data_IF_538351014577
#
_entry.id   IF_538351014577
#
_cell.length_a   1.000
_cell.length_b   1.000
_cell.length_c   1.000
_cell.angle_alpha   90.00
_cell.angle_beta   90.00
_cell.angle_gamma   90.00
#
_symmetry.space_group_name_H-M   'P 1'
#
loop_
_entity.id
_entity.type
_entity.pdbx_description
1 polymer ?
#
# COMPACT_ATOMS: atom_id res chain seq x y z
N UNK A 1 36.03 4.40 -7.06
CA UNK A 1 35.08 4.57 -5.93
C UNK A 1 35.53 4.67 -4.57
N UNK A 2 35.23 5.83 -3.96
CA UNK A 2 35.75 5.66 -2.62
C UNK A 2 35.30 4.54 -1.44
N UNK A 3 36.01 4.03 -0.84
CA UNK A 3 35.05 2.87 0.29
C UNK A 3 33.97 3.11 0.96
N UNK A 4 34.42 4.86 1.13
CA UNK A 4 32.91 5.68 1.80
C UNK A 4 31.53 5.69 1.06
N UNK A 5 32.07 5.56 -0.68
CA UNK A 5 30.43 5.80 -1.09
C UNK A 5 30.24 4.11 -1.30
N UNK A 6 30.66 3.32 -1.26
CA UNK A 6 30.44 1.75 -1.11
C UNK A 6 29.77 1.87 -0.09
N UNK A 7 29.87 1.95 0.77
CA UNK A 7 29.41 2.02 1.81
C UNK A 7 28.03 2.26 2.47
N UNK A 8 28.04 4.00 2.00
CA UNK A 8 26.39 4.51 1.56
C UNK A 8 25.79 4.17 1.13
N UNK A 9 25.93 3.47 -0.31
CA UNK A 9 25.48 2.87 -1.53
C UNK A 9 24.94 1.38 -0.56
N UNK A 10 25.34 0.80 -0.03
CA UNK A 10 25.19 -0.50 0.58
C UNK A 10 23.86 -0.06 1.62
N UNK A 11 24.32 0.75 2.52
CA UNK A 11 23.12 1.38 3.59
C UNK A 11 22.19 1.86 2.67
N UNK A 12 21.93 2.60 1.52
CA UNK A 12 20.80 2.97 1.05
C UNK A 12 19.95 1.84 0.39
N UNK A 13 20.84 0.51 -0.47
CA UNK A 13 19.92 -0.57 -0.71
C UNK A 13 19.46 -0.84 0.69
N UNK A 14 19.98 -1.41 1.68
CA UNK A 14 19.33 -2.23 2.88
C UNK A 14 18.09 -1.28 3.40
N UNK A 15 18.09 0.08 3.69
CA UNK A 15 17.05 0.80 3.60
C UNK A 15 16.11 0.60 3.16
N UNK A 16 16.09 0.88 2.01
CA UNK A 16 15.02 0.73 0.63
C UNK A 16 14.46 -0.97 1.29
N UNK A 17 15.10 -1.88 0.79
CA UNK A 17 14.89 -3.77 1.32
C UNK A 17 14.45 -3.19 2.31
N UNK A 18 14.61 -2.72 3.33
CA UNK A 18 13.64 -3.18 4.79
C UNK A 18 12.66 -2.05 4.67
N UNK A 19 12.35 -0.92 4.18
CA UNK A 19 11.23 -0.16 3.93
C UNK A 19 10.32 -1.47 3.14
N UNK A 20 10.91 -1.94 2.25
CA UNK A 20 10.53 -3.02 0.87
C UNK A 20 9.30 -3.90 1.49
N UNK A 21 10.66 -4.66 2.32
CA UNK A 21 10.16 -5.89 2.70
C UNK A 21 9.27 -5.47 4.02
N UNK A 22 9.01 -4.48 4.73
CA UNK A 22 7.84 -4.08 5.67
C UNK A 22 6.74 -3.50 5.21
N UNK A 23 6.69 -2.67 4.01
CA UNK A 23 5.25 -3.26 3.41
C UNK A 23 4.53 -3.97 2.65
N UNK A 24 5.48 -4.60 2.14
CA UNK A 24 5.39 -6.25 1.49
C UNK A 24 4.25 -7.20 2.89
N UNK A 25 5.26 -7.25 3.73
CA UNK A 25 4.32 -7.56 4.99
C UNK A 25 3.20 -6.85 5.46
N UNK A 26 3.49 -5.70 5.55
CA UNK A 26 1.81 -5.26 6.01
C UNK A 26 0.87 -5.20 5.04
N UNK A 27 1.01 -5.36 3.55
CA UNK A 27 0.11 -5.39 2.55
C UNK A 27 -0.44 -6.97 2.21
N UNK A 28 0.41 -8.16 3.08
CA UNK A 28 0.31 -9.65 3.08
C UNK A 28 -0.64 -9.74 4.36
N UNK A 29 -0.51 -9.44 5.75
CA UNK A 29 -1.43 -9.24 6.55
C UNK A 29 -2.80 -8.52 6.54
N UNK A 30 -3.14 -7.36 5.80
CA UNK A 30 -4.47 -6.62 5.40
C UNK A 30 -5.08 -7.20 4.37
N UNK A 31 -4.36 -8.06 3.44
CA UNK A 31 -5.13 -9.02 2.31
C UNK A 31 -5.36 -10.74 3.53
N UNK A 32 -4.66 -11.08 4.32
CA UNK A 32 -5.13 -12.03 5.06
C UNK A 32 -6.22 -11.40 5.84
N UNK A 33 -6.27 -10.50 6.87
CA UNK A 33 -7.42 -9.82 7.56
C UNK A 33 -8.64 -9.72 6.67
N UNK A 34 -8.48 -9.27 5.43
CA UNK A 34 -10.18 -9.24 4.77
C UNK A 34 -10.06 -10.17 4.29
N UNK A 35 -9.46 -11.66 3.72
CA UNK A 35 -10.02 -12.72 3.52
C UNK A 35 -10.81 -13.49 5.01
N UNK A 36 -10.00 -13.22 6.37
CA UNK A 36 -10.44 -13.88 7.33
C UNK A 36 -11.83 -12.91 7.61
N UNK A 37 -12.18 -11.85 7.51
CA UNK A 37 -13.59 -11.18 7.39
C UNK A 37 -14.50 -11.40 6.46
N UNK A 38 -14.16 -11.87 5.49
CA UNK A 38 -14.99 -12.32 4.30
C UNK A 38 -15.24 -13.81 4.77
N UNK A 39 -14.49 -14.63 4.84
CA UNK A 39 -14.45 -15.94 5.37
C UNK A 39 -15.56 -16.26 7.03
N UNK A 40 -15.52 -15.25 7.74
CA UNK A 40 -16.26 -14.61 8.68
C UNK A 40 -17.76 -14.59 8.62
N UNK A 41 -18.11 -13.48 7.54
CA UNK A 41 -19.33 -13.48 7.03
C UNK A 41 -20.05 -14.83 6.78
N UNK A 42 -19.11 -15.86 6.18
CA UNK A 42 -19.20 -17.26 5.34
C UNK A 42 -19.94 -17.84 6.12
N UNK A 43 -19.19 -18.05 7.39
CA UNK A 43 -18.98 -19.09 8.53
C UNK A 43 -20.56 -18.39 9.51
N UNK A 44 -20.46 -17.22 9.93
CA UNK A 44 -21.47 -16.63 10.73
C UNK A 44 -22.57 -16.67 10.11
N UNK A 45 -22.86 -16.55 8.67
CA UNK A 45 -24.56 -16.73 7.89
C UNK A 45 -24.53 -18.10 7.68
N UNK A 46 -23.65 -19.59 7.77
CA UNK A 46 -24.17 -20.98 7.82
C UNK A 46 -24.02 -21.33 9.18
N UNK A 47 -23.38 -20.63 10.48
CA UNK A 47 -23.87 -21.62 11.11
C UNK A 47 -25.35 -20.76 12.12
N UNK A 48 -25.53 -19.54 11.60
CA UNK A 48 -26.50 -19.06 12.68
C UNK A 48 -28.31 -19.74 11.40
N UNK A 49 -27.84 -20.04 9.86
CA UNK A 49 -28.66 -21.24 9.17
C UNK A 49 -28.81 -22.45 9.67
N UNK A 50 -27.85 -22.99 10.26
CA UNK A 50 -28.56 -24.45 10.97
C UNK A 50 -28.68 -23.81 12.70
N UNK A 51 -28.62 -22.76 12.99
CA UNK A 51 -29.21 -22.92 14.26
C UNK A 51 -30.63 -22.52 14.27
N UNK A 52 -30.82 -22.00 12.88
CA UNK A 52 -32.26 -21.42 13.02
C UNK A 52 -33.33 -23.08 12.72
N UNK A 53 -32.60 -23.63 11.79
CA UNK A 53 -33.05 -25.07 11.68
C UNK A 53 -33.16 -26.24 12.63
N UNK A 54 -32.06 -25.91 13.55
CA UNK A 54 -32.34 -26.47 15.15
C UNK A 54 -33.19 -26.30 15.83
N UNK A 55 -33.66 -24.82 16.27
CA UNK A 55 -34.42 -24.21 17.03
C UNK A 55 -36.05 -24.46 16.13
N UNK A 56 -36.43 -24.76 15.22
CA UNK A 56 -37.27 -25.37 14.24
C UNK A 56 -37.43 -26.56 14.72
N UNK A 57 -36.26 -27.97 14.38
CA UNK A 57 -36.68 -29.08 15.15
C UNK A 57 -37.08 -28.71 16.72
N UNK A 58 -36.17 -28.35 17.61
CA UNK A 58 -36.84 -28.39 18.80
C UNK A 58 -38.10 -28.12 19.12
N UNK A 59 -38.63 -26.87 18.33
CA UNK A 59 -39.97 -26.82 18.43
C UNK A 59 -40.85 -27.78 17.96
N UNK A 60 -40.84 -28.15 16.52
CA UNK A 60 -41.56 -29.62 16.04
C UNK A 60 -41.52 -30.67 17.12
N UNK A 61 -40.21 -30.75 17.66
CA UNK A 61 -39.85 -31.61 18.76
C UNK A 61 -40.84 -31.41 19.69
N UNK A 62 -40.99 -30.20 20.66
CA UNK A 62 -41.80 -29.67 21.69
C UNK A 62 -43.68 -30.25 21.31
N UNK A 63 -43.68 -29.32 20.25
CA UNK A 63 -45.33 -29.64 19.50
C UNK A 63 -45.77 -31.30 19.50
N UNK A 64 -44.43 -31.89 18.93
CA UNK A 64 -45.09 -33.93 19.40
C UNK A 64 -45.21 -33.99 20.47
N UNK A 65 -44.76 -33.52 21.68
CA UNK A 65 -44.72 -33.97 23.38
C UNK A 65 -46.28 -33.38 23.53
N UNK A 66 -46.13 -32.17 23.55
CA UNK A 66 -47.92 -31.08 23.82
C UNK A 66 -48.51 -32.02 23.44
N UNK A 67 -48.74 -31.94 22.13
CA UNK A 67 -49.91 -32.43 21.38
C UNK A 67 -50.03 -34.27 21.48
N UNK A 68 -49.69 -34.71 21.63
CA UNK A 68 -49.74 -36.38 22.28
C UNK A 68 -49.40 -36.58 23.17
N UNK A 69 -48.79 -36.19 24.05
CA UNK A 69 -48.62 -37.02 25.33
C UNK A 69 -49.76 -35.91 26.79
N UNK A 70 -50.81 -37.01 26.97
CA UNK A 70 -51.27 -35.95 27.89
C UNK A 70 -50.80 -35.95 29.07
N UNK A 71 -51.79 -34.83 30.38
CA UNK A 71 -50.93 -34.66 31.39
C UNK A 71 -50.97 -36.12 32.83
N UNK A 72 -51.48 -36.96 32.19
CA UNK A 72 -51.96 -38.40 33.07
C UNK A 72 -50.82 -39.25 32.48
N UNK A 73 -49.82 -38.48 31.49
CA UNK A 73 -48.96 -39.86 30.83
C UNK A 73 -49.47 -40.24 30.05
N UNK A 74 -50.78 -40.35 29.64
CA UNK A 74 -51.53 -40.98 28.19
C UNK A 74 -51.00 -40.63 26.83
N UNK A 75 -51.00 -41.41 25.94
CA UNK A 75 -50.31 -41.07 24.66
C UNK A 75 -51.80 -41.25 23.71
N UNK A 76 -52.30 -40.07 22.99
CA UNK A 76 -53.34 -39.94 21.98
C UNK A 76 -53.18 -39.58 20.62
N UNK A 77 -53.90 -40.30 19.78
CA UNK A 77 -53.70 -39.64 18.45
C UNK A 77 -52.11 -39.49 17.92
N UNK A 78 -51.04 -40.36 18.38
CA UNK A 78 -49.74 -40.09 17.94
C UNK A 78 -49.70 -39.81 16.35
N UNK A 79 -49.87 -40.99 15.37
CA UNK A 79 -50.15 -40.95 13.77
C UNK A 79 -50.64 -39.64 13.59
N UNK A 80 -51.82 -38.76 14.27
CA UNK A 80 -52.31 -37.70 13.45
C UNK A 80 -51.87 -36.63 13.88
N UNK A 81 -51.31 -36.48 15.07
CA UNK A 81 -50.51 -35.15 16.01
C UNK A 81 -49.05 -35.42 14.89
N UNK A 82 -48.15 -36.38 14.72
CA UNK A 82 -46.95 -36.54 14.09
C UNK A 82 -46.75 -36.02 13.00
N UNK A 83 -47.95 -37.13 11.75
CA UNK A 83 -48.18 -36.37 10.47
C UNK A 83 -48.61 -34.57 10.70
N UNK A 84 -49.44 -34.02 11.51
CA UNK A 84 -49.44 -32.66 11.53
C UNK A 84 -48.57 -32.40 11.70
N UNK A 85 -47.53 -32.53 12.77
CA UNK A 85 -46.20 -31.18 13.31
C UNK A 85 -44.97 -31.90 11.76
N UNK A 86 -44.57 -32.84 11.32
CA UNK A 86 -43.50 -33.52 10.37
C UNK A 86 -44.14 -32.78 9.21
N UNK A 87 -43.33 -31.53 9.05
CA UNK A 87 -43.63 -30.52 8.06
C UNK A 87 -42.13 -30.35 7.43
N UNK A 88 -41.26 -30.61 8.25
CA UNK A 88 -39.54 -30.09 8.04
C UNK A 88 -39.19 -31.27 7.20
N UNK A 89 -38.39 -31.19 6.03
CA UNK A 89 -37.47 -32.14 4.87
C UNK A 89 -36.44 -32.78 5.69
N UNK A 90 -35.92 -32.53 6.81
CA UNK A 90 -35.04 -32.83 7.73
C UNK A 90 -35.33 -34.09 8.70
N UNK A 91 -36.55 -34.22 9.12
CA UNK A 91 -37.15 -34.70 9.93
C UNK A 91 -37.54 -36.04 9.34
N UNK A 92 -36.78 -37.45 9.63
CA UNK A 92 -36.72 -38.97 8.42
C UNK A 92 -37.78 -39.29 9.49
N UNK A 93 -38.48 -39.24 11.05
CA UNK A 93 -39.14 -40.01 11.97
C UNK A 93 -39.28 -38.28 12.99
N UNK A 94 -40.58 -39.08 13.77
CA UNK A 94 -41.06 -38.24 14.88
C UNK A 94 -41.34 -39.81 15.71
N UNK A 95 -40.76 -39.76 16.96
CA UNK A 95 -40.77 -41.03 18.06
C UNK A 95 -41.28 -40.54 19.45
N UNK A 96 -41.79 -41.26 20.40
CA UNK A 96 -42.33 -40.84 21.65
C UNK A 96 -41.80 -42.46 22.19
N UNK A 97 -40.49 -42.30 23.28
CA UNK A 97 -40.23 -43.30 24.08
C UNK A 97 -40.65 -42.77 25.41
N UNK A 98 -42.03 -43.54 26.20
CA UNK A 98 -42.15 -43.80 27.43
C UNK A 98 -40.94 -44.44 28.19
N UNK A 99 -40.44 -43.81 29.36
CA UNK A 99 -39.69 -44.72 30.43
C UNK A 99 -38.06 -44.96 29.46
N UNK A 100 -38.08 -44.09 28.32
CA UNK A 100 -36.53 -44.04 27.75
C UNK A 100 -37.01 -45.36 26.49
N UNK A 101 -37.89 -45.86 26.23
CA UNK A 101 -38.10 -47.20 25.66
C UNK A 101 -39.34 -47.08 24.35
N UNK A 102 -38.61 -46.48 22.86
CA UNK A 102 -39.61 -46.09 21.77
C UNK A 102 -40.63 -47.42 21.75
N UNK A 103 -41.85 -46.65 21.54
CA UNK A 103 -42.95 -47.27 21.52
C UNK A 103 -43.95 -46.83 20.04
N UNK A 104 -43.69 -45.56 20.25
CA UNK A 104 -44.75 -44.88 19.22
C UNK A 104 -43.49 -44.03 18.26
N UNK A 105 -43.45 -44.64 16.67
CA UNK A 105 -42.57 -44.16 14.99
C UNK A 105 -43.31 -44.03 14.26
N UNK A 106 -43.32 -42.65 14.28
CA UNK A 106 -44.42 -42.01 12.71
C UNK A 106 -42.75 -41.60 11.68
N UNK A 107 -42.76 -42.05 10.30
CA UNK A 107 -43.28 -43.43 9.90
C UNK A 107 -43.27 -44.43 10.77
N UNK A 108 -44.27 -45.55 10.80
CA UNK A 108 -43.76 -46.68 11.65
C UNK A 108 -42.08 -46.91 11.11
N UNK A 109 -41.09 -47.25 12.02
CA UNK A 109 -40.25 -48.13 11.96
C UNK A 109 -40.14 -49.04 13.14
N UNK A 110 -40.76 -50.63 12.32
CA UNK A 110 -40.49 -51.45 12.98
C UNK A 110 -38.64 -52.25 13.73
N UNK A 111 -37.74 -51.56 12.89
CA UNK A 111 -36.24 -52.35 13.63
C UNK A 111 -36.22 -51.29 14.70
N UNK A 112 -36.70 -50.38 14.96
CA UNK A 112 -36.35 -49.21 16.48
C UNK A 112 -37.28 -49.52 17.31
N UNK A 113 -38.74 -50.42 16.92
CA UNK A 113 -39.93 -50.56 18.02
C UNK A 113 -38.87 -51.46 19.22
N UNK A 114 -39.73 -50.78 20.53
CA UNK A 114 -39.28 -51.33 21.64
C UNK A 114 -37.41 -51.19 22.34
N UNK A 115 -37.22 -50.09 21.47
CA UNK A 115 -35.44 -50.14 21.60
C UNK A 115 -35.14 -49.05 22.93
N UNK A 116 -34.52 -49.67 24.04
CA UNK A 116 -34.61 -48.82 25.14
C UNK A 116 -33.16 -48.11 25.10
N UNK A 117 -33.29 -46.93 24.98
CA UNK A 117 -32.49 -46.27 24.86
C UNK A 117 -31.32 -45.65 26.40
N UNK A 118 -31.56 -46.80 27.72
CA UNK A 118 -31.05 -46.62 28.80
C UNK A 118 -29.99 -47.43 28.62
N UNK A 119 -30.31 -48.67 27.91
CA UNK A 119 -29.76 -50.03 27.52
C UNK A 119 -28.94 -50.20 26.56
N UNK A 120 -29.10 -48.87 25.41
CA UNK A 120 -28.49 -49.26 23.67
C UNK A 120 -27.04 -48.41 24.48
N UNK A 121 -26.00 -48.86 24.34
CA UNK A 121 -24.58 -48.70 24.25
C UNK A 121 -24.01 -46.93 23.39
N UNK A 122 -24.71 -47.17 22.38
CA UNK A 122 -24.45 -46.44 21.44
C UNK A 122 -24.85 -45.11 22.13
N UNK A 123 -26.19 -44.83 22.90
CA UNK A 123 -27.22 -43.80 23.27
C UNK A 123 -27.23 -43.80 24.29
N UNK A 124 -26.88 -44.41 25.53
CA UNK A 124 -26.99 -44.62 26.84
C UNK A 124 -26.24 -42.83 27.75
N UNK A 125 -25.57 -42.84 27.06
CA UNK A 125 -24.78 -41.51 28.03
C UNK A 125 -25.97 -40.23 27.26
N UNK A 126 -25.95 -40.34 26.46
CA UNK A 126 -26.57 -38.87 25.60
C UNK A 126 -28.15 -39.14 26.27
N UNK A 127 -28.60 -40.26 26.34
CA UNK A 127 -30.01 -40.64 26.86
C UNK A 127 -30.25 -39.73 28.32
N UNK A 128 -29.11 -40.23 29.18
CA UNK A 128 -29.12 -40.13 30.77
C UNK A 128 -28.69 -38.59 31.14
N UNK A 129 -27.88 -37.74 30.12
CA UNK A 129 -27.31 -36.38 30.07
C UNK A 129 -28.78 -35.53 29.34
N UNK A 130 -29.48 -36.24 28.38
CA UNK A 130 -30.78 -35.03 28.77
C UNK A 130 -31.77 -35.15 29.27
N UNK A 131 -32.00 -36.37 30.03
CA UNK A 131 -33.42 -36.65 30.96
C UNK A 131 -32.56 -35.58 32.19
N UNK A 132 -31.09 -35.73 32.66
CA UNK A 132 -30.76 -35.02 33.92
C UNK A 132 -30.99 -33.48 33.72
N UNK A 133 -30.65 -33.27 32.36
CA UNK A 133 -30.06 -31.29 32.18
C UNK A 133 -31.72 -31.06 32.20
N UNK A 134 -32.83 -31.69 31.66
CA UNK A 134 -34.30 -31.31 31.53
C UNK A 134 -34.38 -30.44 30.43
N UNK A 135 -33.23 -30.27 29.40
CA UNK A 135 -33.58 -29.22 28.15
C UNK A 135 -33.12 -29.90 26.90
N UNK A 136 -33.97 -30.31 25.56
CA UNK A 136 -33.94 -29.89 24.68
C UNK A 136 -32.58 -30.38 24.16
N UNK A 137 -31.86 -31.34 23.41
CA UNK A 137 -30.66 -31.32 22.71
C UNK A 137 -30.93 -32.04 21.59
N UNK A 138 -29.55 -32.46 20.55
CA UNK A 138 -29.59 -32.89 19.71
C UNK A 138 -27.87 -33.36 19.82
N UNK A 139 -28.04 -34.79 19.86
CA UNK A 139 -26.83 -36.03 19.64
C UNK A 139 -26.56 -36.84 18.59
N UNK A 140 -25.50 -37.48 18.84
CA UNK A 140 -24.86 -38.10 17.88
C UNK A 140 -23.82 -36.93 17.35
N UNK A 141 -23.16 -37.66 15.62
CA UNK A 141 -24.06 -38.49 14.80
C UNK A 141 -24.38 -40.14 15.19
N UNK A 142 -25.38 -40.85 15.13
CA UNK A 142 -25.33 -42.16 14.99
C UNK A 142 -25.81 -42.81 13.73
N UNK A 143 -25.50 -44.00 13.33
CA UNK A 143 -25.63 -45.12 12.35
C UNK A 143 -26.97 -45.59 12.56
N UNK A 144 -27.45 -45.44 11.45
CA UNK A 144 -28.84 -45.98 11.50
C UNK A 144 -28.80 -47.52 10.70
N UNK A 145 -29.47 -48.44 11.39
CA UNK A 145 -29.77 -49.80 10.87
C UNK A 145 -30.16 -49.52 9.27
N UNK A 146 -31.25 -49.20 8.98
CA UNK A 146 -31.46 -49.25 7.64
C UNK A 146 -30.60 -47.97 6.87
N UNK A 147 -29.42 -47.93 7.45
CA UNK A 147 -28.25 -46.53 6.23
C UNK A 147 -28.53 -45.63 6.65
N UNK A 148 -26.94 -45.04 6.58
CA UNK A 148 -26.73 -43.62 6.50
C UNK A 148 -26.64 -43.42 8.24
N UNK A 149 -26.75 -41.71 8.35
CA UNK A 149 -26.29 -41.14 9.53
C UNK A 149 -27.49 -40.19 10.03
N UNK A 150 -27.99 -40.48 11.89
CA UNK A 150 -28.77 -39.15 11.89
C UNK A 150 -28.29 -38.49 13.24
N UNK A 151 -28.80 -37.74 12.94
CA UNK A 151 -28.61 -36.69 14.69
C UNK A 151 -30.16 -36.73 15.14
N UNK A 152 -30.01 -36.81 16.41
CA UNK A 152 -31.25 -37.15 17.05
C UNK A 152 -31.82 -35.44 18.16
N UNK A 153 -32.49 -35.46 17.96
CA UNK A 153 -33.36 -34.00 18.54
C UNK A 153 -34.21 -34.80 19.44
N UNK A 154 -33.87 -34.83 20.91
CA UNK A 154 -34.30 -35.78 22.58
C UNK A 154 -35.25 -34.24 22.79
N UNK A 155 -35.52 -34.20 23.47
CA UNK A 155 -36.78 -33.32 24.43
C UNK A 155 -37.23 -34.50 25.77
N UNK A 156 -36.57 -34.17 26.81
CA UNK A 156 -37.31 -35.12 27.73
C UNK A 156 -38.82 -34.31 28.08
N UNK A 157 -39.58 -35.27 28.51
CA UNK A 157 -40.99 -34.96 29.02
C UNK A 157 -41.05 -35.29 30.12
N UNK A 158 -41.31 -34.01 31.27
CA UNK A 158 -42.08 -34.41 32.60
C UNK A 158 -43.19 -34.45 32.52
N UNK A 159 -44.07 -34.98 33.66
CA UNK A 159 -45.57 -35.09 33.65
C UNK A 159 -45.89 -35.40 35.09
N UNK A 160 -47.23 -35.44 35.65
CA UNK A 160 -47.99 -35.50 36.92
C UNK A 160 -47.98 -34.28 37.37
N UNK A 161 -48.75 -34.28 38.83
CA UNK A 161 -49.20 -33.02 38.94
C UNK A 161 -48.13 -32.25 39.69
N UNK A 162 -46.97 -31.87 39.85
CA UNK A 162 -45.98 -30.92 39.88
C UNK A 162 -44.88 -30.90 38.67
N UNK A 163 -45.30 -31.71 37.46
CA UNK A 163 -44.34 -31.67 36.42
C UNK A 163 -42.46 -32.09 36.55
N UNK A 164 -42.50 -33.06 37.71
CA UNK A 164 -41.13 -33.89 38.23
C UNK A 164 -41.15 -35.07 38.01
N UNK A 165 -41.96 -35.64 37.61
CA UNK A 165 -41.73 -37.07 37.22
C UNK A 165 -41.24 -37.25 35.53
N UNK A 166 -40.45 -37.63 35.50
CA UNK A 166 -39.69 -38.00 34.10
C UNK A 166 -40.75 -39.25 33.50
N UNK A 167 -41.25 -38.74 32.42
CA UNK A 167 -42.38 -39.64 31.67
C UNK A 167 -41.61 -40.50 30.61
N UNK A 168 -40.37 -39.15 29.83
CA UNK A 168 -39.74 -40.16 28.71
C UNK A 168 -39.07 -39.32 28.05
N UNK A 169 -38.88 -39.50 26.36
CA UNK A 169 -38.68 -38.57 25.50
C UNK A 169 -39.97 -38.60 23.94
N UNK A 170 -39.53 -36.98 24.06
CA UNK A 170 -40.12 -36.76 22.43
C UNK A 170 -38.85 -36.67 21.63
N UNK A 171 -38.64 -36.96 20.38
CA UNK A 171 -37.94 -37.76 19.50
C UNK A 171 -37.96 -37.31 18.19
N UNK A 172 -37.17 -36.34 17.44
CA UNK A 172 -36.70 -36.62 16.06
C UNK A 172 -35.28 -36.65 15.85
N UNK A 173 -35.81 -37.72 14.90
CA UNK A 173 -34.88 -38.31 14.36
C UNK A 173 -34.49 -37.66 12.81
N UNK A 174 -33.64 -36.96 12.79
CA UNK A 174 -32.33 -36.15 11.79
C UNK A 174 -31.78 -36.19 10.50
N UNK A 175 -32.16 -36.57 9.37
CA UNK A 175 -31.09 -37.40 8.35
C UNK A 175 -30.42 -36.00 8.01
N UNK A 176 -29.06 -36.91 8.30
CA UNK A 176 -27.66 -35.91 8.17
C UNK A 176 -27.54 -35.13 6.32
N UNK A 177 -27.98 -36.04 5.19
CA UNK A 177 -27.80 -35.75 4.35
C UNK A 177 -28.94 -34.74 3.98
N UNK A 178 -30.18 -34.63 4.39
CA UNK A 178 -30.69 -33.27 4.14
C UNK A 178 -31.09 -32.15 5.27
N UNK A 179 -30.37 -32.20 6.44
CA UNK A 179 -29.84 -31.16 6.93
C UNK A 179 -28.93 -30.80 6.97
N UNK A 180 -27.81 -31.03 6.16
CA UNK A 180 -26.91 -30.41 5.48
C UNK A 180 -26.57 -30.01 4.08
N UNK A 181 -27.73 -30.29 3.40
CA UNK A 181 -27.94 -29.95 2.32
C UNK A 181 -28.02 -28.72 1.64
N UNK A 182 -28.57 -27.90 2.30
CA UNK A 182 -28.21 -26.77 2.45
C UNK A 182 -27.35 -25.88 2.80
N UNK A 183 -26.26 -26.80 3.53
CA UNK A 183 -25.33 -26.34 4.71
C UNK A 183 -23.78 -26.17 3.57
N UNK A 184 -24.26 -24.68 3.00
CA UNK A 184 -23.85 -24.39 1.69
C UNK A 184 -22.66 -25.12 0.71
N UNK A 185 -23.04 -24.77 -0.47
CA UNK A 185 -22.13 -24.79 -1.85
C UNK A 185 -20.83 -24.64 -1.10
N UNK A 186 -20.37 -23.16 -0.63
CA UNK A 186 -18.92 -23.31 0.02
C UNK A 186 -18.64 -23.62 0.61
N UNK A 187 -18.39 -25.05 1.07
CA UNK A 187 -18.31 -26.04 1.95
C UNK A 187 -18.22 -27.38 1.00
N UNK A 188 -18.88 -27.53 -0.78
CA UNK A 188 -18.45 -28.43 -1.21
C UNK A 188 -17.29 -29.12 -2.09
N UNK A 189 -17.08 -30.35 -2.16
CA UNK A 189 -15.68 -30.67 -2.76
C UNK A 189 -15.12 -30.05 -3.29
N UNK A 190 -15.92 -29.34 -3.71
CA UNK A 190 -15.52 -28.05 -4.96
C UNK A 190 -14.50 -26.64 -4.53
N UNK A 191 -15.08 -26.64 -3.01
CA UNK A 191 -14.83 -25.29 -2.32
C UNK A 191 -13.27 -25.05 -1.62
N UNK A 192 -12.79 -24.34 -2.43
CA UNK A 192 -11.10 -23.55 -1.96
C UNK A 192 -11.03 -23.55 -0.58
N UNK A 193 -12.40 -24.14 0.61
CA UNK A 193 -12.57 -24.17 2.13
C UNK A 193 -12.58 -25.08 2.59
N UNK A 194 -12.07 -25.50 3.57
CA UNK A 194 -11.94 -26.93 4.02
C UNK A 194 -12.83 -26.70 5.42
N UNK A 195 -13.65 -27.44 6.16
CA UNK A 195 -14.47 -27.27 7.33
C UNK A 195 -14.64 -28.38 7.94
N UNK A 196 -14.63 -27.95 9.45
CA UNK A 196 -15.04 -28.83 10.46
C UNK A 196 -16.44 -28.11 11.42
N UNK A 197 -17.58 -29.11 11.33
CA UNK A 197 -18.30 -28.79 11.97
C UNK A 197 -18.50 -29.67 13.14
N UNK A 198 -18.27 -29.21 14.25
CA UNK A 198 -18.52 -30.36 15.82
C UNK A 198 -19.26 -29.39 16.93
N UNK A 199 -19.64 -30.33 17.89
CA UNK A 199 -20.08 -29.93 19.30
C UNK A 199 -19.19 -30.39 19.93
N UNK A 200 -19.08 -29.29 21.07
CA UNK A 200 -18.34 -29.33 22.61
C UNK A 200 -19.59 -29.76 24.01
N UNK A 201 -19.51 -30.65 24.61
CA UNK A 201 -20.38 -30.83 25.57
C UNK A 201 -19.86 -30.07 26.88
N UNK A 202 -19.74 -29.23 27.12
CA UNK A 202 -19.30 -27.83 28.13
C UNK A 202 -17.90 -27.39 27.59
N UNK A 203 -17.03 -26.49 28.91
CA UNK A 203 -16.51 -25.73 28.08
C UNK A 203 -15.23 -26.95 27.56
N UNK A 204 -14.85 -27.54 28.27
CA UNK A 204 -13.69 -28.56 28.44
C UNK A 204 -14.25 -29.98 28.01
N UNK A 205 -14.95 -30.48 26.85
CA UNK A 205 -15.40 -31.64 26.30
C UNK A 205 -14.50 -31.91 25.29
N UNK A 206 -14.27 -33.31 25.19
CA UNK A 206 -13.95 -33.12 23.47
C UNK A 206 -14.82 -33.08 22.66
N UNK A 207 -14.16 -32.59 20.97
CA UNK A 207 -15.53 -32.10 20.20
C UNK A 207 -15.66 -33.36 19.15
N UNK A 208 -17.12 -33.25 19.28
CA UNK A 208 -17.69 -34.12 19.13
C UNK A 208 -18.04 -33.98 17.18
N UNK A 209 -17.07 -34.60 16.28
CA UNK A 209 -16.82 -34.47 15.17
C UNK A 209 -18.96 -34.93 14.55
N UNK A 210 -19.45 -33.54 13.74
CA UNK A 210 -20.08 -33.53 12.89
C UNK A 210 -20.54 -33.96 11.43
N UNK A 211 -19.53 -32.70 10.78
CA UNK A 211 -19.30 -33.45 9.86
C UNK A 211 -18.06 -32.41 9.26
N UNK A 212 -17.78 -32.32 8.26
CA UNK A 212 -16.23 -31.66 7.31
C UNK A 212 -15.09 -32.65 7.66
N UNK A 213 -14.01 -32.82 7.95
CA UNK A 213 -12.96 -32.89 7.86
C UNK A 213 -12.71 -33.06 9.85
N UNK A 214 -11.61 -33.97 9.79
CA UNK A 214 -11.38 -33.86 11.52
C UNK A 214 -10.83 -32.34 11.71
N UNK A 215 -10.77 -32.02 13.16
CA UNK A 215 -10.67 -30.23 13.62
C UNK A 215 -9.14 -30.38 13.79
N UNK A 216 -8.40 -31.52 14.09
CA UNK A 216 -6.95 -31.56 13.70
C UNK A 216 -5.83 -31.49 12.09
N UNK A 217 -7.35 -31.99 11.77
CA UNK A 217 -6.64 -31.24 10.04
C UNK A 217 -6.46 -30.21 9.61
N UNK A 218 -6.97 -29.07 10.83
CA UNK A 218 -6.97 -27.66 10.38
C UNK A 218 -5.35 -26.77 10.89
N UNK A 219 -5.22 -26.13 10.17
CA UNK A 219 -4.02 -25.73 11.11
C UNK A 219 -4.29 -24.43 11.38
N UNK A 220 -4.85 -23.64 11.16
CA UNK A 220 -5.02 -22.05 11.79
C UNK A 220 -6.13 -21.72 11.33
N UNK A 221 -7.45 -22.32 11.68
CA UNK A 221 -9.16 -22.58 11.51
C UNK A 221 -9.41 -21.32 12.02
N UNK A 222 -10.54 -20.11 11.33
CA UNK A 222 -11.50 -19.79 11.81
C UNK A 222 -12.44 -19.97 12.43
N UNK A 223 -12.73 -20.43 13.58
CA UNK A 223 -13.58 -20.40 14.52
C UNK A 223 -14.76 -19.79 14.72
N UNK A 224 -15.61 -20.45 15.04
CA UNK A 224 -17.50 -19.14 15.18
C UNK A 224 -17.75 -20.45 16.15
N UNK A 225 -18.69 -19.60 17.09
CA UNK A 225 -19.47 -20.79 17.78
C UNK A 225 -20.97 -20.42 17.90
N UNK A 226 -21.87 -21.09 18.24
CA UNK A 226 -23.23 -20.76 18.91
C UNK A 226 -23.79 -21.79 20.17
N UNK A 227 -23.99 -21.09 21.25
CA UNK A 227 -24.66 -22.14 22.34
C UNK A 227 -25.98 -22.65 21.66
N UNK A 228 -25.93 -23.89 22.24
CA UNK A 228 -27.34 -24.78 22.32
C UNK A 228 -27.63 -25.23 23.45
N UNK A 229 -28.81 -25.41 24.08
CA UNK A 229 -29.45 -25.86 25.19
C UNK A 229 -28.39 -27.18 25.57
N UNK A 230 -27.65 -28.42 24.68
CA UNK A 230 -27.10 -29.44 24.98
C UNK A 230 -25.40 -29.36 24.78
N UNK A 231 -25.18 -27.84 24.54
CA UNK A 231 -23.59 -27.99 24.31
C UNK A 231 -23.17 -26.52 23.32
N UNK A 232 -22.09 -26.68 23.05
CA UNK A 232 -21.23 -25.75 22.14
C UNK A 232 -21.45 -25.98 20.94
N UNK A 233 -21.55 -25.80 19.23
CA UNK A 233 -21.66 -25.70 18.28
C UNK A 233 -20.61 -24.99 17.44
N UNK A 234 -19.70 -25.36 17.18
CA UNK A 234 -18.82 -24.69 16.49
C UNK A 234 -18.47 -25.32 14.83
N UNK A 235 -18.00 -24.00 14.52
CA UNK A 235 -17.68 -24.23 12.60
C UNK A 235 -16.47 -23.67 12.78
N UNK A 236 -15.74 -24.81 12.21
CA UNK A 236 -13.87 -24.17 12.08
C UNK A 236 -13.88 -24.66 10.19
N UNK A 237 -13.33 -23.46 10.26
CA UNK A 237 -13.57 -23.41 8.48
C UNK A 237 -11.63 -22.48 8.00
N UNK A 238 -11.10 -22.94 7.16
CA UNK A 238 -9.76 -22.93 6.79
C UNK A 238 -9.67 -22.65 5.07
N UNK A 239 -9.05 -21.81 4.20
CA UNK A 239 -8.60 -21.89 3.38
C UNK A 239 -7.27 -23.17 3.18
N UNK A 240 -8.00 -24.07 1.51
CA UNK A 240 -7.38 -25.44 1.40
C UNK A 240 -5.46 -25.02 1.27
N UNK A 241 -5.61 -23.84 0.75
CA UNK A 241 -4.04 -23.14 0.26
C UNK A 241 -3.53 -22.43 1.51
N UNK A 242 -3.99 -22.10 2.65
CA UNK A 242 -3.64 -21.42 3.40
C UNK A 242 -4.63 -19.92 3.27
N UNK A 243 -4.45 -19.16 4.33
CA UNK A 243 -5.10 -17.67 4.16
C UNK A 243 -4.45 -16.54 3.26
N UNK A 244 -3.09 -16.87 3.15
CA UNK A 244 -2.17 -16.49 2.08
C UNK A 244 -1.71 -17.59 1.03
N UNK A 245 -1.61 -17.98 -0.31
CA UNK A 245 -1.13 -19.19 -0.86
C UNK A 245 0.59 -18.29 -0.93
N UNK A 246 1.03 -19.67 -0.59
CA UNK A 246 2.50 -19.33 -0.64
C UNK A 246 3.33 -18.79 -1.46
N UNK A 247 2.85 -18.96 -2.96
CA UNK A 247 3.33 -18.81 -4.01
C UNK A 247 3.19 -17.18 -4.40
N UNK A 248 2.27 -16.47 -4.10
CA UNK A 248 2.15 -15.09 -3.91
C UNK A 248 2.42 -14.43 -2.77
N UNK A 249 2.99 -14.91 -2.13
CA UNK A 249 3.67 -14.04 -0.88
C UNK A 249 5.24 -14.35 -1.85
N UNK A 250 5.72 -15.57 -1.88
CA UNK A 250 7.03 -15.30 -2.54
C UNK A 250 7.07 -14.19 -3.93
N UNK A 251 6.40 -13.99 -4.78
CA UNK A 251 6.49 -13.16 -6.19
C UNK A 251 6.30 -11.87 -5.95
N UNK A 252 5.18 -11.22 -3.97
CA UNK A 252 5.28 -10.26 -3.74
C UNK A 252 7.06 -9.62 -3.06
N UNK A 253 7.41 -11.02 -2.58
CA UNK A 253 8.77 -10.56 -1.83
C UNK A 253 9.79 -10.70 -2.88
N UNK A 254 9.95 -11.44 -4.09
CA UNK A 254 11.00 -11.28 -5.18
C UNK A 254 10.82 -9.78 -5.70
N UNK A 255 8.99 -9.46 -6.02
CA UNK A 255 9.52 -7.86 -6.78
C UNK A 255 9.40 -6.86 -5.86
N UNK A 256 9.50 -6.82 -4.60
CA UNK A 256 10.29 -6.35 -3.21
C UNK A 256 11.88 -6.15 -3.83
N UNK A 257 12.80 -6.90 -3.68
CA UNK A 257 13.73 -7.38 -3.92
C UNK A 257 14.30 -6.56 -4.83
N UNK A 258 13.36 -6.92 -6.26
CA UNK A 258 14.09 -6.50 -7.46
C UNK A 258 13.66 -5.14 -7.84
N UNK A 259 12.71 -4.13 -7.23
CA UNK A 259 12.40 -3.11 -7.20
C UNK A 259 13.13 -2.14 -6.11
N UNK A 260 13.78 -2.88 -5.01
CA UNK A 260 15.19 -2.24 -3.89
C UNK A 260 15.98 -2.16 -5.05
N UNK A 261 16.59 -3.07 -5.85
CA UNK A 261 17.44 -3.57 -6.61
C UNK A 261 17.76 -2.36 -7.84
N UNK A 262 16.52 -1.93 -8.69
CA UNK A 262 16.64 -0.94 -9.41
C UNK A 262 16.93 0.38 -9.17
N UNK A 263 16.24 0.58 -7.87
CA UNK A 263 15.93 2.03 -7.72
C UNK A 263 17.68 2.09 -6.76
N UNK A 264 18.25 1.29 -6.06
CA UNK A 264 19.74 1.73 -6.04
C UNK A 264 20.72 1.71 -7.33
N UNK A 265 20.11 0.99 -8.35
CA UNK A 265 20.81 1.34 -9.53
C UNK A 265 20.69 2.50 -10.04
N UNK A 266 19.35 3.07 -10.05
CA UNK A 266 18.99 4.41 -10.87
C UNK A 266 20.09 5.23 -9.58
N UNK A 267 19.76 5.66 -8.38
CA UNK A 267 20.74 6.16 -7.41
C UNK A 267 21.70 5.96 -7.85
N UNK A 268 22.44 5.20 -8.18
CA UNK A 268 23.95 5.20 -8.54
C UNK A 268 24.03 5.86 -9.77
N UNK A 269 23.42 5.29 -10.82
CA UNK A 269 23.37 5.99 -11.80
C UNK A 269 22.73 7.69 -11.66
N UNK A 270 22.49 8.12 -11.09
CA UNK A 270 22.01 9.45 -11.19
C UNK A 270 22.70 10.45 -10.52
N UNK A 271 23.83 9.63 -9.44
CA UNK A 271 25.49 10.18 -8.61
C UNK A 271 26.29 10.17 -9.96
N UNK A 272 26.40 9.43 -10.58
CA UNK A 272 27.52 9.27 -11.88
C UNK A 272 27.07 10.18 -12.64
N UNK A 273 25.96 10.68 -12.79
CA UNK A 273 25.42 11.56 -14.48
C UNK A 273 25.43 13.03 -13.64
N UNK A 274 24.97 13.76 -12.50
CA UNK A 274 25.16 14.85 -12.16
C UNK A 274 25.98 15.73 -12.09
N UNK A 275 27.44 14.97 -12.03
CA UNK A 275 28.63 16.02 -12.34
C UNK A 275 28.38 16.53 -13.49
N UNK A 276 27.98 15.80 -14.45
CA UNK A 276 28.26 16.14 -15.91
C UNK A 276 26.94 16.70 -16.19
N UNK A 277 26.13 16.93 -15.69
CA UNK A 277 24.90 17.83 -15.94
C UNK A 277 25.17 19.20 -15.33
N UNK A 278 25.77 19.28 -14.19
CA UNK A 278 26.52 20.48 -13.75
C UNK A 278 27.52 21.18 -14.76
N UNK A 279 28.77 20.39 -14.87
CA UNK A 279 29.55 21.10 -16.42
C UNK A 279 28.87 21.66 -17.53
N UNK A 280 27.90 20.97 -17.86
CA UNK A 280 26.96 21.22 -18.98
C UNK A 280 26.04 22.90 -18.71
N UNK A 281 26.05 22.90 -17.90
CA UNK A 281 25.04 24.42 -16.87
C UNK A 281 26.43 25.45 -16.75
N UNK A 282 27.49 24.64 -16.85
CA UNK A 282 28.56 26.02 -16.49
C UNK A 282 28.99 26.54 -18.16
N UNK A 283 28.94 26.15 -18.94
CA UNK A 283 29.23 25.84 -20.34
C UNK A 283 28.15 26.81 -20.85
N UNK A 284 27.16 27.11 -20.06
CA UNK A 284 26.09 27.79 -20.72
C UNK A 284 25.95 29.52 -20.11
N UNK A 285 27.05 29.55 -18.81
CA UNK A 285 27.03 30.89 -18.22
C UNK A 285 28.57 31.41 -18.57
N UNK A 286 28.94 31.12 -19.90
CA UNK A 286 30.78 31.54 -19.94
C UNK A 286 30.46 31.53 -21.89
N UNK A 287 31.52 32.81 -22.34
CA UNK A 287 31.81 33.60 -23.22
C UNK A 287 32.99 32.12 -23.76
N UNK A 288 32.54 30.87 -24.72
CA UNK A 288 34.17 30.02 -25.15
C UNK A 288 35.02 30.83 -25.39
N UNK A 289 35.08 31.62 -26.00
CA UNK A 289 36.08 32.57 -27.00
C UNK A 289 36.94 32.75 -25.53
N UNK A 290 36.42 33.53 -24.74
CA UNK A 290 37.02 34.24 -23.88
C UNK A 290 37.73 33.93 -22.43
N UNK A 291 36.15 32.75 -21.87
CA UNK A 291 35.93 32.35 -20.81
C UNK A 291 35.40 33.40 -19.78
N UNK A 292 35.04 34.56 -20.46
CA UNK A 292 34.24 35.88 -19.51
C UNK A 292 32.67 35.08 -19.36
N UNK A 293 32.15 36.02 -18.57
CA UNK A 293 30.88 35.26 -18.09
C UNK A 293 29.97 35.95 -19.41
N UNK A 294 29.21 35.54 -19.93
CA UNK A 294 28.42 35.68 -20.73
C UNK A 294 26.84 37.11 -20.88
N UNK A 295 25.71 37.12 -21.62
CA UNK A 295 24.89 37.89 -21.41
C UNK A 295 23.79 37.44 -20.89
N UNK A 296 23.33 36.27 -20.47
CA UNK A 296 22.99 35.73 -19.62
C UNK A 296 23.27 35.61 -18.23
N UNK A 297 24.90 35.42 -18.00
CA UNK A 297 25.34 35.61 -16.61
C UNK A 297 24.95 37.23 -16.55
N UNK A 298 25.25 37.94 -17.29
CA UNK A 298 25.38 39.35 -16.91
C UNK A 298 23.40 39.59 -16.33
N UNK A 299 22.67 39.02 -16.78
CA UNK A 299 21.14 39.17 -16.82
C UNK A 299 20.91 38.92 -15.33
N UNK A 300 21.48 37.77 -14.92
CA UNK A 300 21.06 36.88 -13.17
C UNK A 300 22.21 37.90 -12.78
N UNK A 301 23.09 37.81 -12.82
CA UNK A 301 23.97 38.90 -11.80
C UNK A 301 23.30 40.28 -11.78
N UNK A 302 23.24 41.25 -12.87
CA UNK A 302 22.76 42.75 -12.16
C UNK A 302 21.29 42.04 -11.60
N UNK A 303 20.80 41.71 -11.72
CA UNK A 303 19.01 41.17 -11.21
C UNK A 303 19.40 41.10 -9.97
N UNK A 304 20.29 40.16 -9.39
CA UNK A 304 20.65 39.84 -8.01
C UNK A 304 21.01 41.36 -7.12
N UNK A 305 22.33 42.17 -8.25
CA UNK A 305 22.24 43.52 -7.22
C UNK A 305 21.97 44.56 -7.54
N UNK A 306 20.34 44.39 -8.16
CA UNK A 306 19.61 45.45 -8.24
C UNK A 306 18.46 45.39 -6.53
N UNK A 307 18.19 43.54 -6.62
CA UNK A 307 17.68 43.44 -5.37
C UNK A 307 18.28 43.72 -4.41
N UNK A 308 19.68 43.62 -3.88
CA UNK A 308 20.44 44.09 -2.74
C UNK A 308 20.20 45.73 -2.84
N UNK A 309 20.11 46.21 -4.01
CA UNK A 309 19.56 47.84 -3.88
C UNK A 309 21.41 48.66 -3.72
N UNK A 310 22.17 48.04 -3.85
CA UNK A 310 23.77 48.42 -3.93
C UNK A 310 24.16 49.35 -5.05
N UNK A 311 24.57 50.39 -4.88
CA UNK A 311 25.23 51.26 -5.65
C UNK A 311 25.94 51.07 -6.99
N UNK A 312 25.89 50.37 -7.75
CA UNK A 312 26.86 49.94 -8.89
C UNK A 312 26.90 50.72 -10.26
N UNK A 313 28.07 50.34 -10.83
CA UNK A 313 28.13 51.11 -12.29
C UNK A 313 28.01 49.65 -13.39
N UNK A 314 27.06 49.84 -14.48
CA UNK A 314 27.48 49.28 -15.17
C UNK A 314 28.30 49.56 -17.01
N UNK A 315 29.55 49.31 -16.88
CA UNK A 315 30.37 49.71 -17.92
C UNK A 315 30.53 48.82 -19.13
N UNK A 316 29.94 49.14 -20.70
CA UNK A 316 30.04 49.09 -21.80
C UNK A 316 31.08 49.19 -22.03
N UNK A 317 32.73 48.30 -22.59
CA UNK A 317 33.70 48.76 -23.19
C UNK A 317 33.45 48.02 -24.54
N UNK A 318 33.86 48.91 -26.00
CA UNK A 318 33.50 48.13 -26.87
C UNK A 318 35.64 48.30 -27.69
N UNK A 319 35.79 47.90 -28.62
CA UNK A 319 37.01 47.77 -29.32
C UNK A 319 36.45 48.39 -30.90
N UNK A 320 36.75 49.88 -31.26
CA UNK A 320 36.23 50.61 -32.37
C UNK A 320 36.87 50.52 -33.38
N UNK A 321 38.16 49.63 -33.25
CA UNK A 321 38.76 49.33 -34.73
C UNK A 321 39.13 47.71 -35.04
N UNK A 322 38.22 47.18 -33.95
CA UNK A 322 38.32 45.65 -34.03
C UNK A 322 37.98 45.42 -35.22
N UNK A 323 37.05 45.22 -36.34
CA UNK A 323 36.47 45.29 -37.75
C UNK A 323 37.83 45.35 -38.60
N UNK A 324 38.44 46.53 -38.69
CA UNK A 324 39.66 46.84 -39.20
C UNK A 324 40.85 45.57 -39.11
N UNK A 325 41.17 45.91 -37.54
CA UNK A 325 42.19 44.50 -37.29
C UNK A 325 41.85 43.44 -37.74
N UNK A 326 40.68 42.62 -37.68
CA UNK A 326 40.37 42.21 -38.19
C UNK A 326 40.77 41.25 -39.76
N UNK A 327 40.03 42.91 -40.73
CA UNK A 327 40.14 42.46 -42.26
C UNK A 327 41.84 42.99 -42.31
N UNK A 328 42.21 43.64 -41.66
CA UNK A 328 44.27 43.44 -41.73
C UNK A 328 44.78 42.21 -41.59
N UNK A 329 44.59 41.94 -40.82
CA UNK A 329 45.30 40.35 -39.88
C UNK A 329 44.66 39.36 -39.79
N UNK A 330 43.39 39.45 -40.09
CA UNK A 330 42.53 37.98 -40.23
C UNK A 330 42.00 37.61 -38.87
N UNK A 331 41.01 37.32 -38.98
CA UNK A 331 39.90 36.90 -37.72
C UNK A 331 40.91 35.92 -36.40
N UNK A 332 41.76 34.85 -36.62
CA UNK A 332 42.23 34.32 -35.65
C UNK A 332 43.39 35.44 -35.03
N UNK A 333 43.80 36.18 -36.01
CA UNK A 333 44.71 37.27 -34.83
C UNK A 333 43.50 37.79 -34.36
N UNK A 334 42.15 38.55 -34.53
CA UNK A 334 41.37 39.13 -33.58
C UNK A 334 40.53 38.69 -32.56
N UNK A 335 40.29 37.13 -32.34
CA UNK A 335 40.30 36.31 -31.49
C UNK A 335 41.05 36.22 -30.77
N UNK A 336 42.64 36.49 -30.73
CA UNK A 336 43.50 36.38 -30.04
C UNK A 336 43.97 37.80 -29.09
N UNK A 337 43.06 38.69 -30.24
CA UNK A 337 43.25 40.37 -29.66
C UNK A 337 42.23 40.48 -28.19
N UNK A 338 40.81 39.49 -28.77
CA UNK A 338 39.99 39.69 -27.58
C UNK A 338 40.69 38.63 -26.68
N UNK A 339 41.18 37.61 -26.14
CA UNK A 339 41.83 36.71 -25.67
C UNK A 339 42.26 37.72 -24.80
N UNK A 340 43.72 38.30 -25.19
CA UNK A 340 44.17 39.08 -24.40
C UNK A 340 43.83 40.37 -23.64
N UNK A 341 42.78 41.58 -24.16
CA UNK A 341 42.06 42.08 -23.80
C UNK A 341 41.27 41.86 -22.50
N UNK A 342 40.84 40.71 -22.90
CA UNK A 342 39.74 39.96 -21.66
C UNK A 342 40.48 39.69 -20.44
N UNK A 343 42.15 39.10 -20.62
CA UNK A 343 42.98 39.03 -19.70
C UNK A 343 43.55 39.98 -18.40
N UNK A 344 43.51 40.98 -19.76
CA UNK A 344 44.36 42.36 -19.09
C UNK A 344 43.23 43.05 -18.31
N UNK A 345 41.92 43.09 -18.87
CA UNK A 345 40.70 43.72 -17.92
C UNK A 345 40.69 42.91 -16.82
N UNK A 346 40.83 41.02 -16.82
CA UNK A 346 40.74 40.42 -16.16
C UNK A 346 41.35 40.72 -14.36
N UNK A 347 42.72 40.73 -15.23
CA UNK A 347 43.67 41.17 -14.53
C UNK A 347 44.05 42.50 -13.59
N UNK A 348 43.07 43.60 -14.41
CA UNK A 348 42.81 44.80 -13.18
C UNK A 348 41.70 44.49 -12.74
N UNK A 349 41.15 43.80 -12.42
CA UNK A 349 39.36 43.51 -11.92
C UNK A 349 39.50 43.22 -10.08
N UNK A 350 38.36 44.31 -9.33
CA UNK A 350 38.44 44.16 -8.00
C UNK A 350 37.81 42.58 -7.52
N UNK A 351 37.95 42.00 -6.40
CA UNK A 351 37.20 41.19 -6.52
C UNK A 351 36.20 40.94 -6.74
N UNK A 352 35.16 42.25 -6.04
CA UNK A 352 33.77 42.83 -6.32
C UNK A 352 33.20 42.20 -7.87
N UNK A 353 34.21 42.92 -8.22
CA UNK A 353 33.89 43.49 -9.93
C UNK A 353 33.32 41.87 -10.85
N UNK A 354 32.84 42.14 -12.02
CA UNK A 354 32.58 41.28 -12.60
C UNK A 354 32.51 41.63 -14.07
N UNK A 355 33.01 40.41 -14.98
CA UNK A 355 33.50 40.88 -16.41
C UNK A 355 32.56 40.07 -17.40
N UNK A 356 32.43 40.36 -18.78
CA UNK A 356 31.11 39.62 -19.22
C UNK A 356 31.20 40.28 -20.76
N UNK A 357 31.53 39.46 -21.45
CA UNK A 357 31.45 39.51 -23.08
C UNK A 357 30.28 39.48 -23.50
N UNK A 358 29.64 40.40 -23.91
CA UNK A 358 28.16 40.67 -24.48
C UNK A 358 27.54 40.40 -25.48
N UNK A 359 28.96 40.31 -26.56
CA UNK A 359 28.66 40.58 -27.98
C UNK A 359 30.01 40.94 -28.67
N UNK A 360 30.02 40.14 -30.10
CA UNK A 360 31.67 40.71 -30.72
C UNK A 360 32.73 41.09 -30.18
N UNK A 361 33.10 42.33 -29.96
CA UNK A 361 33.98 42.44 -29.37
C UNK A 361 33.67 43.68 -28.34
N UNK A 362 32.11 43.59 -27.47
CA UNK A 362 32.08 44.04 -26.37
C UNK A 362 32.19 43.61 -25.37
N UNK A 363 32.38 44.33 -24.56
CA UNK A 363 32.75 43.30 -22.83
C UNK A 363 31.86 44.72 -22.02
N UNK A 364 31.68 43.58 -21.00
CA UNK A 364 30.45 44.51 -20.31
C UNK A 364 30.81 44.44 -18.87
N UNK A 365 31.28 45.24 -17.82
CA UNK A 365 31.52 45.46 -16.19
C UNK A 365 30.63 45.51 -15.44
N UNK A 366 30.33 44.81 -14.23
CA UNK A 366 29.62 45.27 -13.74
C UNK A 366 30.69 45.42 -12.38
N UNK A 367 30.78 46.42 -11.54
CA UNK A 367 31.57 46.98 -10.62
C UNK A 367 31.02 48.08 -9.64
N UNK A 368 31.16 47.85 -8.51
CA UNK A 368 30.69 49.01 -7.15
C UNK A 368 30.96 50.41 -7.89
N UNK A 369 30.41 51.18 -7.38
CA UNK A 369 30.55 52.77 -7.85
C UNK A 369 31.96 53.02 -7.18
N UNK A 370 32.40 52.79 -5.81
CA UNK A 370 33.59 53.29 -5.25
C UNK A 370 34.91 52.61 -6.19
N UNK A 371 34.61 51.59 -6.84
CA UNK A 371 35.65 51.03 -7.09
C UNK A 371 35.78 51.17 -9.20
N UNK A 372 34.46 51.80 -9.39
CA UNK A 372 34.80 52.46 -10.76
C UNK A 372 35.86 53.68 -11.33
N UNK A 373 36.49 54.27 -10.44
CA UNK A 373 36.54 55.86 -10.88
C UNK A 373 38.83 54.74 -10.73
N UNK A 374 39.29 54.34 -9.73
CA UNK A 374 40.58 53.83 -9.75
C UNK A 374 40.39 52.78 -11.32
N UNK A 375 39.60 51.53 -11.05
CA UNK A 375 39.61 50.79 -12.25
C UNK A 375 39.44 51.61 -13.58
N UNK A 376 38.67 52.87 -14.11
CA UNK A 376 39.17 53.19 -15.27
C UNK A 376 40.39 53.61 -15.60
N UNK A 377 41.06 54.32 -14.40
CA UNK A 377 42.26 54.93 -14.61
C UNK A 377 43.44 53.69 -15.32
N UNK A 378 43.32 52.28 -14.25
CA UNK A 378 44.18 51.56 -14.33
C UNK A 378 44.38 50.83 -16.01
N UNK A 379 42.40 50.52 -16.75
CA UNK A 379 42.42 49.48 -17.86
C UNK A 379 43.20 50.78 -18.94
N UNK A 380 42.63 52.25 -18.65
CA UNK A 380 43.23 53.46 -19.85
C UNK A 380 45.02 53.22 -19.65
N UNK A 381 45.18 53.47 -18.57
CA UNK A 381 46.94 52.95 -18.65
C UNK A 381 47.66 51.58 -19.02
N UNK A 382 47.03 50.63 -19.21
CA UNK A 382 47.28 49.62 -19.67
C UNK A 382 46.56 49.08 -21.09
N UNK A 383 45.64 49.54 -21.47
CA UNK A 383 45.40 49.52 -23.04
C UNK A 383 45.65 50.40 -24.07
N UNK A 384 45.89 52.00 -23.66
CA UNK A 384 46.28 52.97 -24.34
C UNK A 384 47.60 52.32 -24.82
N UNK A 385 48.71 51.68 -24.48
CA UNK A 385 49.80 50.87 -25.30
C UNK A 385 49.60 50.08 -26.29
N UNK A 386 50.66 49.45 -27.03
CA UNK A 386 50.09 48.55 -28.26
C UNK A 386 50.38 47.36 -27.28
N UNK A 387 49.40 46.36 -27.70
CA UNK A 387 49.42 44.74 -26.72
C UNK A 387 49.86 43.77 -27.54
N UNK A 388 50.31 43.19 -26.81
CA UNK A 388 51.10 42.05 -27.64
C UNK A 388 50.37 40.45 -27.90
N UNK A 389 49.90 40.81 -29.27
CA UNK A 389 48.52 39.66 -29.88
C UNK A 389 49.93 38.86 -30.80
N UNK A 390 50.54 37.46 -29.97
CA UNK A 390 51.24 36.70 -30.43
C UNK A 390 52.43 37.80 -30.74
N UNK A 391 53.09 36.74 -31.91
CA UNK A 391 54.56 37.77 -31.86
C UNK A 391 54.12 39.31 -32.95
N UNK A 392 52.95 40.12 -32.73
CA UNK A 392 52.60 41.26 -33.21
C UNK A 392 52.31 41.98 -31.95
N UNK A 393 52.40 43.44 -32.17
CA UNK A 393 52.46 44.39 -31.09
C UNK A 393 50.82 45.10 -32.52
N UNK A 394 49.56 45.04 -31.23
CA UNK A 394 48.44 45.67 -31.81
C UNK A 394 48.14 46.94 -31.47
N UNK A 395 47.50 47.94 -31.48
CA UNK A 395 47.02 49.20 -30.67
C UNK A 395 45.27 49.28 -31.18
N UNK A 396 44.66 48.87 -29.92
CA UNK A 396 43.69 48.61 -30.00
C UNK A 396 42.72 49.92 -29.47
N UNK A 397 41.82 50.53 -29.77
CA UNK A 397 40.94 52.13 -29.54
C UNK A 397 40.21 51.11 -28.95
N UNK A 398 39.69 51.25 -27.52
CA UNK A 398 38.61 51.53 -26.17
C UNK A 398 37.72 52.92 -26.65
N UNK A 399 36.81 52.24 -26.84
CA UNK A 399 35.24 53.66 -26.80
C UNK A 399 35.04 52.78 -25.29
N UNK A 400 34.25 53.96 -24.19
CA UNK A 400 33.72 53.66 -22.91
C UNK A 400 32.38 54.67 -22.54
N UNK A 401 31.39 53.36 -21.78
CA UNK A 401 30.16 53.95 -21.47
C UNK A 401 29.69 53.32 -20.28
N UNK A 402 29.44 54.60 -19.59
CA UNK A 402 29.07 54.22 -17.71
C UNK A 402 27.48 54.30 -17.73
N UNK A 403 26.77 53.66 -17.12
CA UNK A 403 25.31 53.73 -16.51
C UNK A 403 25.74 53.84 -14.77
N UNK A 404 24.92 53.94 -13.93
CA UNK A 404 24.89 54.61 -12.98
C UNK A 404 23.71 54.29 -12.08
N UNK A 405 23.96 52.65 -11.35
CA UNK A 405 21.99 52.81 -10.71
C UNK A 405 22.74 53.53 -9.53
N UNK A 406 21.11 53.60 -8.99
CA UNK A 406 19.92 53.49 -9.78
C UNK A 406 19.97 55.25 -10.60
N UNK A 407 20.95 55.93 -10.45
CA UNK A 407 20.64 57.23 -11.70
C UNK A 407 20.33 57.10 -13.10
N UNK A 408 20.77 56.30 -13.59
CA UNK A 408 20.79 55.98 -14.91
C UNK A 408 19.44 54.82 -15.47
N UNK A 409 19.02 54.15 -14.48
CA UNK A 409 17.81 53.39 -14.69
C UNK A 409 17.76 52.51 -13.51
N UNK A 410 16.28 51.78 -13.38
CA UNK A 410 15.89 50.77 -12.49
C UNK A 410 16.18 49.17 -12.86
N UNK A 411 16.46 49.42 -14.40
CA UNK A 411 16.02 48.04 -15.12
C UNK A 411 17.43 47.64 -15.62
N UNK A 412 17.98 46.34 -16.16
CA UNK A 412 19.11 45.94 -16.92
C UNK A 412 19.06 46.88 -18.05
N UNK A 413 18.07 46.48 -19.08
CA UNK A 413 17.85 46.83 -20.60
C UNK A 413 17.67 48.75 -20.71
N UNK A 414 17.69 49.73 -19.37
CA UNK A 414 17.35 50.53 -18.77
C UNK A 414 19.41 51.20 -19.02
N UNK A 415 20.08 50.84 -18.04
CA UNK A 415 21.40 50.30 -17.81
C UNK A 415 22.06 50.40 -18.94
N UNK A 416 21.99 48.75 -19.68
CA UNK A 416 22.96 48.73 -20.66
C UNK A 416 22.52 49.24 -21.92
N UNK A 417 21.05 49.78 -22.15
CA UNK A 417 21.47 50.96 -22.99
C UNK A 417 21.47 52.00 -23.12
N UNK A 418 21.85 52.55 -21.73
CA UNK A 418 22.64 54.31 -21.22
C UNK A 418 24.15 54.23 -21.49
N UNK A 419 24.46 52.72 -21.08
CA UNK A 419 26.39 52.56 -21.08
C UNK A 419 26.50 52.57 -22.63
N UNK A 420 25.42 51.56 -23.34
CA UNK A 420 25.96 51.52 -25.16
C UNK A 420 25.75 52.90 -25.71
N UNK A 421 24.50 53.35 -25.16
CA UNK A 421 24.23 54.97 -25.98
C UNK A 421 25.58 56.26 -25.38
N UNK A 422 26.34 55.94 -24.70
CA UNK A 422 27.32 57.08 -24.24
C UNK A 422 29.03 55.78 -24.54
N UNK A 423 28.51 55.03 -25.03
CA UNK A 423 29.58 54.55 -25.74
C UNK A 423 30.16 54.51 -27.35
N UNK A 424 28.61 54.70 -27.61
CA UNK A 424 28.68 55.03 -29.00
C UNK A 424 29.13 56.64 -29.37
N UNK A 425 28.65 57.13 -28.05
CA UNK A 425 29.09 58.55 -28.60
C UNK A 425 30.80 58.77 -28.26
N UNK A 426 31.07 57.95 -27.63
CA UNK A 426 32.87 58.36 -27.54
C UNK A 426 33.00 57.53 -28.48
N UNK A 427 32.78 56.25 -29.20
CA UNK A 427 33.31 55.81 -30.49
C UNK A 427 33.05 57.23 -31.55
N UNK A 428 31.89 57.55 -31.55
CA UNK A 428 32.29 58.92 -32.49
C UNK A 428 33.38 60.47 -32.23
N UNK A 429 33.03 60.83 -30.86
CA UNK A 429 34.04 61.83 -30.46
C UNK A 429 35.78 61.13 -30.91
N UNK A 430 36.35 60.08 -30.71
CA UNK A 430 37.42 59.63 -31.25
C UNK A 430 37.78 59.36 -32.37
N UNK A 431 36.44 59.63 -33.46
CA UNK A 431 36.26 59.28 -34.75
C UNK A 431 36.65 60.99 -35.54
N UNK A 432 36.56 62.02 -34.64
CA UNK A 432 36.79 63.33 -35.21
C UNK A 432 38.44 63.93 -34.83
N UNK A 433 38.62 63.53 -33.95
CA UNK A 433 40.29 63.62 -33.82
C UNK A 433 41.58 62.74 -34.17
#
# INVERSE_FOLDING_TARGET
MSIKKKFLLAGIFLLLLGISLSCCHAALRHLEQRERQHCYGIAQSQLGYLTRQMENIFNTTRLLAERCVLPDGGVTDFDEGARGVMVLREIRALQLAPDGRIVYSYPPQPDVASLDLFSDPAQKEDAIQSRDSGLPGIYGPYPLRQGGTALLCRLPVYRGERGNTFWGFAIAVIEMDYFLANFSPAFSHKSYLRYALFRRDGENGEPVRIAGCPYEALVDPLEISSILPNGQWSLAIEPRNGWIPTWYAHCLYSLAVLLSLLLSALIVWLFRHIPQLATLMDMDCHDPLTHCLNRTSLQQDVGGWIATREKFCLISMGLTNFNALCEEFGYDVGERLLRTVAQLIRSQLPRSARLYRTGGAIFTLLVEREATGPLLKALNLQLAGPLPVGPRLLRCHLALGIAQFPLDGHALDTLLGKAEERRERDTREQRID
#
